data_IF_979947824524
#
_entry.id   IF_979947824524
#
_cell.length_a   1.000
_cell.length_b   1.000
_cell.length_c   1.000
_cell.angle_alpha   90.00
_cell.angle_beta   90.00
_cell.angle_gamma   90.00
#
_symmetry.space_group_name_H-M   'P 1'
#
loop_
_entity.id
_entity.type
_entity.pdbx_description
1 polymer ?
#
# COMPACT_ATOMS: atom_id res chain seq x y z
N UNK A 1 -6.21 1.62 5.71
CA UNK A 1 -6.40 0.72 4.41
C UNK A 1 -7.46 0.60 3.85
N UNK A 2 -8.18 -0.27 4.45
CA UNK A 2 -9.53 -0.47 4.08
C UNK A 2 -10.42 0.46 3.67
N UNK A 3 -10.57 1.48 4.72
CA UNK A 3 -11.25 2.39 4.43
C UNK A 3 -10.65 3.27 3.50
N UNK A 4 -10.03 3.12 2.79
CA UNK A 4 -9.04 3.86 1.26
C UNK A 4 -10.02 2.98 0.06
N UNK A 5 -10.23 1.91 0.24
CA UNK A 5 -10.95 0.90 -0.88
C UNK A 5 -9.72 -0.24 -1.07
N UNK A 6 -8.83 -0.38 -0.27
CA UNK A 6 -8.01 -1.23 -0.48
C UNK A 6 -8.00 -2.66 -0.45
N UNK A 7 -7.62 -4.09 -0.28
CA UNK A 7 -8.13 -5.40 -0.07
C UNK A 7 -7.15 -5.79 0.08
N UNK A 8 -7.03 -7.11 1.55
CA UNK A 8 -6.41 -7.82 1.41
C UNK A 8 -6.41 -8.62 0.07
N UNK A 9 -4.77 -8.85 -0.28
CA UNK A 9 -4.53 -10.22 -1.39
C UNK A 9 -4.10 -11.15 -0.59
N UNK A 10 -4.07 -11.47 0.77
CA UNK A 10 -3.09 -12.06 1.50
C UNK A 10 -4.76 -13.26 2.45
N UNK A 11 -4.39 -14.19 2.48
CA UNK A 11 -5.55 -14.95 3.17
C UNK A 11 -5.82 -14.78 4.67
N UNK A 12 -6.29 -14.75 5.50
CA UNK A 12 -6.82 -14.35 6.98
C UNK A 12 -5.99 -15.01 7.84
N UNK A 13 -5.58 -16.48 7.71
CA UNK A 13 -4.93 -17.35 8.34
C UNK A 13 -3.19 -17.31 7.66
N UNK A 14 -2.90 -16.85 6.99
CA UNK A 14 -1.54 -16.54 6.34
C UNK A 14 -1.22 -15.00 6.11
N UNK A 15 -1.18 -14.18 7.23
CA UNK A 15 -0.96 -12.61 7.80
C UNK A 15 0.24 -12.70 8.01
N UNK A 16 1.37 -12.00 7.41
CA UNK A 16 2.91 -11.78 7.82
C UNK A 16 2.70 -10.71 9.04
N UNK A 17 3.50 -10.70 9.77
CA UNK A 17 3.84 -9.71 10.71
C UNK A 17 4.45 -8.53 10.29
N UNK A 18 5.27 -8.53 8.95
CA UNK A 18 6.14 -7.97 8.13
C UNK A 18 5.77 -7.04 7.54
N UNK A 19 5.01 -7.54 6.22
CA UNK A 19 4.03 -6.47 5.37
C UNK A 19 3.12 -6.61 5.03
N UNK A 20 1.81 -6.06 4.92
CA UNK A 20 0.73 -6.00 3.76
C UNK A 20 0.93 -6.21 2.65
N UNK A 21 -0.14 -6.90 1.75
CA UNK A 21 -0.03 -7.58 0.60
C UNK A 21 -1.41 -6.89 0.06
N UNK A 22 -1.82 -6.01 -0.42
CA UNK A 22 -2.74 -5.18 -0.49
C UNK A 22 -3.50 -4.64 -2.40
N UNK A 23 -4.55 -5.01 -2.60
CA UNK A 23 -4.92 -4.64 -3.78
C UNK A 23 -5.10 -3.08 -3.53
N UNK A 24 -5.15 -2.66 -5.17
CA UNK A 24 -5.37 -1.04 -5.00
C UNK A 24 -6.79 -1.24 -5.30
N UNK A 25 -7.22 0.40 -4.92
CA UNK A 25 -9.06 0.11 -5.61
C UNK A 25 -9.41 -0.29 -7.19
N UNK A 26 -10.08 -0.21 -7.24
CA UNK A 26 -10.54 -0.60 -8.51
C UNK A 26 -10.60 0.38 -9.20
N UNK A 27 -10.02 0.87 -10.74
CA UNK A 27 -9.64 1.88 -11.47
C UNK A 27 -8.46 2.84 -11.12
N UNK A 28 -7.71 2.22 -10.40
CA UNK A 28 -6.85 2.90 -9.76
C UNK A 28 -5.09 2.50 -10.54
N UNK A 29 -4.68 2.96 -11.38
CA UNK A 29 -3.56 3.08 -11.48
C UNK A 29 -2.25 2.49 -10.42
N UNK A 30 -1.98 1.55 -10.32
CA UNK A 30 -1.14 1.16 -9.45
C UNK A 30 0.48 1.82 -9.07
N UNK A 31 1.00 2.28 -10.53
CA UNK A 31 2.12 2.58 -10.94
C UNK A 31 1.96 4.41 -10.69
N UNK A 32 0.92 4.97 -10.85
CA UNK A 32 0.34 6.23 -11.04
C UNK A 32 0.67 6.30 -9.55
N UNK A 33 -0.21 5.91 -8.89
CA UNK A 33 -0.47 5.99 -7.23
C UNK A 33 0.77 5.46 -6.11
N UNK A 34 1.37 4.89 -6.79
CA UNK A 34 3.20 4.76 -5.77
C UNK A 34 3.90 5.67 -6.50
N UNK A 35 4.04 6.17 -7.62
CA UNK A 35 4.94 7.59 -7.89
C UNK A 35 3.98 8.93 -7.26
N UNK A 36 2.52 9.12 -6.75
CA UNK A 36 2.14 10.03 -6.07
C UNK A 36 2.76 9.62 -4.42
N UNK A 37 2.58 8.30 -3.80
CA UNK A 37 2.78 8.48 -2.57
C UNK A 37 4.64 8.27 -2.69
N UNK A 38 5.29 8.50 -3.50
CA UNK A 38 6.95 8.50 -2.87
C UNK A 38 7.36 9.77 -3.41
N UNK A 39 6.56 10.71 -4.40
CA UNK A 39 6.51 12.07 -4.16
C UNK A 39 6.48 12.61 -2.77
N UNK A 40 5.29 12.32 -2.02
CA UNK A 40 5.35 12.75 -0.42
C UNK A 40 6.06 11.74 0.38
N UNK A 41 7.16 11.05 0.00
CA UNK A 41 8.34 10.52 1.04
C UNK A 41 7.40 9.28 1.47
N UNK A 42 6.67 8.70 1.08
CA UNK A 42 6.66 7.07 1.39
C UNK A 42 6.50 6.49 0.22
N UNK A 43 7.51 5.42 0.41
CA UNK A 43 7.98 5.05 -0.57
C UNK A 43 7.01 3.02 -0.20
N UNK A 44 6.22 2.71 -1.40
CA UNK A 44 6.31 0.97 -1.15
C UNK A 44 6.22 0.48 -2.09
N UNK A 45 6.32 -0.96 -2.29
CA UNK A 45 6.66 -1.73 -2.90
C UNK A 45 5.77 -2.32 -4.32
N UNK A 46 5.83 -2.36 -5.57
CA UNK A 46 4.62 -3.15 -6.24
C UNK A 46 4.43 -4.54 -6.32
N UNK A 47 3.69 -4.91 -6.52
CA UNK A 47 3.34 -6.79 -6.27
C UNK A 47 4.16 -7.08 -7.35
N UNK A 48 4.28 -8.40 -7.52
CA UNK A 48 5.62 -9.25 -8.39
C UNK A 48 4.27 -10.38 -8.98
N UNK A 49 5.31 -10.96 -10.24
CA UNK A 49 4.72 -11.91 -10.77
C UNK A 49 2.56 -11.77 -11.33
N UNK A 50 1.93 -12.28 -11.13
CA UNK A 50 0.94 -12.53 -11.65
C UNK A 50 0.14 -11.41 -10.54
N UNK A 51 0.68 -10.53 -9.57
CA UNK A 51 0.06 -9.97 -9.13
C UNK A 51 0.51 -8.43 -9.73
N UNK A 52 1.37 -8.28 -10.05
CA UNK A 52 1.68 -6.67 -11.09
C UNK A 52 1.47 -5.99 -11.46
N UNK A 53 1.14 -4.59 -11.02
CA UNK A 53 0.05 -3.56 -11.54
C UNK A 53 -1.01 -3.74 -10.61
N UNK A 54 -1.39 -4.38 -10.09
CA UNK A 54 -2.59 -4.90 -9.32
C UNK A 54 -2.68 -4.85 -7.88
N UNK A 55 -1.60 -4.53 -6.97
CA UNK A 55 -1.69 -4.66 -5.76
C UNK A 55 -0.32 -4.12 -5.44
N UNK A 56 -0.22 -3.32 -3.88
CA UNK A 56 1.29 -2.55 -3.72
C UNK A 56 1.54 -3.95 -2.26
N UNK A 57 2.65 -3.82 -1.47
CA UNK A 57 3.05 -4.02 -0.08
C UNK A 57 3.72 -2.65 0.56
N UNK A 58 3.39 -3.01 1.63
CA UNK A 58 3.49 -2.48 2.60
C UNK A 58 4.03 -2.75 3.67
N UNK A 59 5.35 -2.57 3.59
CA UNK A 59 6.45 -2.89 4.44
C UNK A 59 6.25 -2.19 5.98
N UNK A 60 6.24 -2.99 7.43
CA UNK A 60 6.49 -2.38 8.77
C UNK A 60 7.28 -3.33 9.58
N UNK A 61 8.62 -3.31 8.89
CA UNK A 61 9.33 -3.84 10.07
C UNK A 61 10.61 -2.69 9.99
N UNK A 62 10.95 -3.11 11.18
CA UNK A 62 12.22 -2.27 11.30
C UNK A 62 11.72 -0.93 12.40
N UNK A 63 12.53 0.29 12.80
CA UNK A 63 12.19 1.05 12.70
C UNK A 63 10.51 2.15 12.52
N UNK A 64 9.81 1.38 13.40
CA UNK A 64 8.13 1.98 12.56
C UNK A 64 7.41 2.21 13.67
N UNK A 65 6.81 2.64 13.51
CA UNK A 65 5.91 3.25 14.86
C UNK A 65 4.51 3.79 14.41
N UNK A 66 3.78 4.43 15.14
CA UNK A 66 2.22 5.32 14.64
C UNK A 66 2.42 6.27 13.62
N UNK A 67 3.56 7.25 13.88
CA UNK A 67 3.48 8.23 13.15
C UNK A 67 3.78 8.00 11.66
N UNK A 68 4.93 6.95 11.20
CA UNK A 68 5.39 6.08 10.07
C UNK A 68 3.42 5.76 9.21
N UNK A 69 3.24 4.94 10.07
CA UNK A 69 1.50 4.50 9.55
C UNK A 69 0.80 5.24 9.21
N UNK A 70 0.59 6.70 10.31
CA UNK A 70 -0.30 7.48 10.18
C UNK A 70 0.59 8.38 8.37
N UNK A 71 1.53 8.62 8.69
CA UNK A 71 2.08 9.13 7.14
C UNK A 71 1.55 8.19 5.91
N UNK A 72 1.63 7.04 5.85
CA UNK A 72 1.01 6.07 4.83
C UNK A 72 -0.03 6.46 4.19
N UNK A 73 -0.44 6.11 5.74
CA UNK A 73 -2.33 6.07 5.48
C UNK A 73 -2.85 7.76 4.40
N UNK A 74 -2.14 8.78 4.95
CA UNK A 74 -2.22 9.86 4.29
C UNK A 74 -1.82 10.15 3.05
N UNK A 75 -0.40 9.37 3.15
CA UNK A 75 0.11 9.49 1.38
C UNK A 75 -0.88 8.67 0.59
N UNK A 76 -1.48 7.76 1.21
CA UNK A 76 -2.18 6.59 0.02
C UNK A 76 -3.37 7.24 -0.16
N UNK A 77 -4.15 8.22 0.78
CA UNK A 77 -5.44 8.90 0.69
C UNK A 77 -5.82 10.16 -0.11
N UNK A 78 -4.29 10.78 -0.12
CA UNK A 78 -3.89 12.02 -0.89
C UNK A 78 -3.89 11.42 -2.54
N UNK A 79 -2.93 10.25 -2.69
CA UNK A 79 -2.76 9.77 -3.95
C UNK A 79 -3.99 9.29 -5.40
N UNK A 80 -4.63 8.95 -4.18
CA UNK A 80 -6.00 8.26 -4.83
C UNK A 80 -7.13 9.65 -4.94
N UNK A 81 -6.77 10.94 -4.59
CA UNK A 81 -7.67 11.82 -4.78
C UNK A 81 -7.05 12.80 -6.07
N UNK A 82 -5.98 12.08 -6.46
CA UNK A 82 -5.00 12.51 -7.71
C UNK A 82 -5.61 12.51 -9.01
#
# INVERSE_FOLDING_TARGET
MGQLGFTSLTDAGCLAPTLSVLRVPDGVDEAALRRSMAQRGVIVAGCLGPWAGRGIRVGHMGAVGEVEVARTLEAASAALES
#
